data_IF_143660951883
#
_entry.id   IF_143660951883
#
_cell.length_a   1.000
_cell.length_b   1.000
_cell.length_c   1.000
_cell.angle_alpha   90.00
_cell.angle_beta   90.00
_cell.angle_gamma   90.00
#
_symmetry.space_group_name_H-M   'P 1'
#
loop_
_entity.id
_entity.type
_entity.pdbx_description
1 polymer ?
#
# COMPACT_ATOMS: atom_id res chain seq x y z
N UNK A 1 11.89 -18.59 -5.62
CA UNK A 1 10.66 -17.80 -5.84
C UNK A 1 10.81 -16.45 -6.98
N UNK A 2 10.68 -16.27 -8.11
CA UNK A 2 11.03 -15.13 -9.04
C UNK A 2 10.58 -14.05 -8.43
N UNK A 3 11.32 -13.02 -8.69
CA UNK A 3 11.42 -11.78 -8.27
C UNK A 3 10.42 -10.85 -9.42
N UNK A 4 9.70 -9.94 -8.46
CA UNK A 4 8.52 -9.90 -8.93
C UNK A 4 9.01 -8.39 -9.33
N UNK A 5 8.93 -7.64 -10.54
CA UNK A 5 9.31 -6.61 -11.45
C UNK A 5 8.09 -5.84 -11.64
N UNK A 6 7.93 -4.65 -11.01
CA UNK A 6 6.61 -3.79 -11.25
C UNK A 6 7.09 -2.81 -12.06
N UNK A 7 6.32 -1.95 -13.52
CA UNK A 7 6.59 -1.07 -13.85
C UNK A 7 6.71 -0.08 -12.55
N UNK A 8 7.44 1.58 -12.99
CA UNK A 8 7.07 2.34 -11.81
C UNK A 8 6.15 3.69 -12.70
N UNK A 9 5.65 3.00 -13.89
CA UNK A 9 4.39 3.58 -14.48
C UNK A 9 3.06 3.98 -13.06
N UNK A 10 2.38 5.49 -13.38
CA UNK A 10 1.01 5.06 -12.65
C UNK A 10 0.18 4.17 -13.01
N UNK A 11 -0.19 3.73 -12.00
CA UNK A 11 -0.96 2.57 -12.22
C UNK A 11 -2.56 3.38 -12.92
N UNK A 12 -3.03 2.41 -14.03
CA UNK A 12 -4.00 3.35 -14.37
C UNK A 12 -5.37 2.41 -14.72
N UNK A 13 -5.32 1.69 -13.37
CA UNK A 13 -7.04 1.10 -13.29
C UNK A 13 -6.92 1.11 -11.78
N UNK A 14 -8.17 1.54 -11.70
CA UNK A 14 -9.24 1.99 -10.46
C UNK A 14 -9.90 0.37 -10.16
N UNK A 15 -9.19 -0.20 -8.83
CA UNK A 15 -10.04 -0.92 -8.17
C UNK A 15 -11.65 -0.88 -6.95
N UNK A 16 -12.16 -0.69 -7.92
CA UNK A 16 -13.60 -0.54 -7.02
C UNK A 16 -13.83 -1.43 -5.80
N UNK A 17 -14.33 -1.45 -4.40
CA UNK A 17 -15.42 -2.20 -4.31
C UNK A 17 -13.87 -2.57 -2.83
N UNK A 18 -13.02 -1.89 -2.54
CA UNK A 18 -11.98 -2.37 -1.66
C UNK A 18 -12.81 -1.54 -0.26
N UNK A 19 -12.77 -2.44 0.87
CA UNK A 19 -13.12 -2.93 2.37
C UNK A 19 -11.52 -3.20 3.22
N UNK A 20 -12.32 -2.07 3.86
CA UNK A 20 -10.62 -1.42 5.24
C UNK A 20 -11.82 -1.13 6.37
N UNK A 21 -11.41 -2.40 7.21
CA UNK A 21 -12.96 -2.04 8.27
C UNK A 21 -13.88 -1.90 7.89
N UNK A 22 -14.70 -1.18 8.86
CA UNK A 22 -15.84 0.43 8.56
C UNK A 22 -15.30 1.09 7.43
N UNK A 23 -14.39 1.04 6.44
CA UNK A 23 -14.51 1.86 5.30
C UNK A 23 -14.26 0.61 4.06
N UNK A 24 -14.95 1.70 3.09
CA UNK A 24 -15.29 1.10 1.47
C UNK A 24 -14.98 2.65 0.60
N UNK A 25 -14.35 1.96 -0.33
CA UNK A 25 -13.90 2.64 -1.50
C UNK A 25 -13.21 1.91 -2.72
N UNK A 26 -12.52 3.18 -3.63
CA UNK A 26 -11.35 2.85 -4.56
C UNK A 26 -10.52 2.95 -4.73
N UNK A 27 -9.63 1.94 -4.86
CA UNK A 27 -7.67 1.69 -4.77
C UNK A 27 -7.47 1.74 -6.08
N UNK A 28 -5.68 1.97 -6.31
CA UNK A 28 -5.28 2.21 -7.87
C UNK A 28 -5.19 0.66 -7.65
N UNK A 29 -4.95 -0.06 -8.94
CA UNK A 29 -4.20 -1.38 -9.14
C UNK A 29 -3.31 -1.40 -9.42
N UNK A 30 -2.01 -2.07 -9.18
CA UNK A 30 -0.99 -2.15 -9.59
C UNK A 30 -0.58 -2.81 -10.66
N UNK A 31 -2.02 -3.84 -11.42
CA UNK A 31 -2.02 -4.62 -12.52
C UNK A 31 -1.67 -5.93 -12.15
N UNK A 32 -2.19 -6.66 -13.45
CA UNK A 32 -2.23 -8.05 -13.34
C UNK A 32 -1.20 -8.71 -12.95
N UNK A 33 -0.12 -8.75 -13.03
CA UNK A 33 1.66 -9.14 -13.05
C UNK A 33 1.46 -9.37 -11.45
N UNK A 34 1.39 -7.93 -10.64
CA UNK A 34 1.27 -8.03 -9.38
C UNK A 34 0.12 -9.01 -8.79
N UNK A 35 -0.74 -8.50 -8.97
CA UNK A 35 -1.73 -9.65 -8.73
C UNK A 35 -1.57 -11.00 -8.39
N UNK A 36 -0.67 -11.25 -9.99
CA UNK A 36 -0.62 -13.07 -10.13
C UNK A 36 0.61 -13.76 -9.13
N UNK A 37 1.55 -12.56 -9.18
CA UNK A 37 2.63 -13.04 -8.07
C UNK A 37 2.35 -12.98 -6.75
N UNK A 38 1.58 -11.87 -6.02
CA UNK A 38 0.94 -11.76 -4.93
C UNK A 38 -0.02 -12.90 -4.58
N UNK A 39 -1.07 -13.78 -5.39
CA UNK A 39 -1.68 -14.95 -5.08
C UNK A 39 -1.37 -15.80 -5.12
N UNK A 40 0.22 -16.02 -6.05
CA UNK A 40 0.83 -17.29 -6.20
C UNK A 40 2.03 -17.50 -4.76
N UNK A 41 2.34 -16.34 -4.35
CA UNK A 41 2.78 -16.42 -3.28
C UNK A 41 2.30 -16.80 -1.46
N UNK A 42 1.16 -16.02 -1.55
CA UNK A 42 0.22 -16.44 -0.35
C UNK A 42 -0.85 -17.44 -0.83
N UNK A 43 -0.61 -18.39 -2.05
CA UNK A 43 -1.71 -19.01 -1.99
C UNK A 43 -3.08 -18.89 -2.10
N UNK A 44 -3.49 -17.57 -2.35
CA UNK A 44 -4.82 -17.04 -2.75
C UNK A 44 -5.53 -15.99 -3.70
N UNK A 45 -6.34 -15.82 -4.33
CA UNK A 45 -6.44 -14.31 -5.00
C UNK A 45 -6.07 -13.29 -4.09
N UNK A 46 -5.34 -12.08 -4.40
CA UNK A 46 -4.86 -12.03 -3.39
C UNK A 46 -4.49 -10.44 -4.99
N UNK A 47 -4.24 -8.85 -4.69
CA UNK A 47 -4.73 -7.49 -5.66
C UNK A 47 -3.76 -6.60 -4.97
N UNK A 48 -2.85 -6.21 -5.59
CA UNK A 48 -1.87 -5.57 -4.86
C UNK A 48 -2.62 -3.30 -5.71
N UNK A 49 -2.57 -2.91 -4.80
CA UNK A 49 -3.34 -1.69 -4.68
C UNK A 49 -2.85 -0.77 -3.72
N UNK A 50 -2.37 0.27 -4.95
CA UNK A 50 -1.65 1.43 -4.03
C UNK A 50 -2.82 2.84 -3.79
N UNK A 51 -2.30 3.79 -2.64
CA UNK A 51 -3.12 4.39 -2.15
C UNK A 51 -2.28 5.23 -1.51
N UNK A 52 -2.11 6.73 -1.68
CA UNK A 52 -1.32 8.08 -1.40
C UNK A 52 -1.09 9.36 -0.12
N UNK A 53 -2.33 8.69 0.70
CA UNK A 53 -3.09 10.31 1.35
C UNK A 53 -1.70 10.23 1.89
N UNK A 54 -0.57 10.01 3.17
CA UNK A 54 0.31 10.12 3.99
C UNK A 54 1.38 10.72 2.75
N UNK A 55 1.31 10.32 1.76
CA UNK A 55 2.84 10.55 0.80
C UNK A 55 2.59 12.20 -0.19
N UNK A 56 1.05 11.94 -0.23
CA UNK A 56 0.44 13.44 -0.90
C UNK A 56 0.56 14.43 0.38
N UNK A 57 0.27 14.53 1.37
CA UNK A 57 0.31 15.56 2.62
C UNK A 57 1.70 15.62 3.17
N UNK A 58 3.15 14.67 2.81
CA UNK A 58 4.36 14.87 3.11
C UNK A 58 4.92 15.97 1.81
N UNK A 59 4.29 15.38 0.74
CA UNK A 59 5.03 15.94 -0.23
C UNK A 59 4.22 17.65 -0.64
N UNK A 60 3.34 18.16 -0.15
CA UNK A 60 3.04 19.20 0.44
C UNK A 60 3.90 20.03 1.14
N UNK A 61 4.98 19.41 1.99
CA UNK A 61 5.84 20.42 2.69
C UNK A 61 7.29 20.35 2.19
N UNK A 62 7.42 19.84 1.28
CA UNK A 62 8.61 19.37 0.74
C UNK A 62 8.90 19.85 -0.90
N UNK A 63 9.59 20.76 -1.28
CA UNK A 63 10.68 22.06 -2.23
C UNK A 63 10.14 20.98 -3.83
N UNK A 64 10.75 19.71 -3.14
CA UNK A 64 10.68 18.26 -4.41
C UNK A 64 10.36 17.31 -3.87
N UNK A 65 8.91 17.12 -4.53
CA UNK A 65 8.07 16.01 -4.20
C UNK A 65 8.92 14.56 -4.32
N UNK A 66 8.37 13.66 -3.55
CA UNK A 66 9.15 12.66 -3.93
C UNK A 66 8.63 11.11 -3.80
N UNK A 67 8.53 10.16 -4.16
CA UNK A 67 8.26 9.39 -4.89
C UNK A 67 7.74 7.75 -3.45
N UNK A 68 6.76 7.54 -3.55
CA UNK A 68 6.39 6.54 -2.35
C UNK A 68 7.39 5.01 -2.45
N UNK A 69 8.44 5.28 -3.37
CA UNK A 69 9.26 3.82 -3.56
C UNK A 69 10.91 4.13 -2.20
N UNK A 70 10.95 5.54 -1.83
CA UNK A 70 11.70 6.15 -1.11
C UNK A 70 11.21 5.11 0.20
N UNK A 71 10.45 4.95 0.35
CA UNK A 71 9.72 4.82 2.00
C UNK A 71 9.59 3.21 2.11
N UNK A 72 9.92 2.53 1.09
CA UNK A 72 10.05 1.05 1.02
C UNK A 72 8.77 0.34 1.38
N UNK A 73 7.93 0.45 1.19
CA UNK A 73 6.56 -0.03 2.03
C UNK A 73 6.01 -1.44 1.15
N UNK A 74 5.88 -2.71 2.51
CA UNK A 74 5.25 -3.96 1.71
C UNK A 74 4.47 -4.17 1.78
N UNK A 75 3.21 -2.99 2.45
CA UNK A 75 1.93 -3.28 2.39
C UNK A 75 1.75 -1.69 2.48
N UNK A 76 1.02 -1.13 1.60
CA UNK A 76 -0.10 0.44 1.24
C UNK A 76 -1.08 0.67 1.36
N UNK A 77 -1.73 1.53 2.13
CA UNK A 77 -2.91 1.52 2.92
C UNK A 77 -3.79 3.25 2.64
N UNK A 78 -4.74 3.35 1.24
CA UNK A 78 -5.44 4.59 1.45
C UNK A 78 -6.89 4.18 1.99
N UNK A 79 -7.82 4.93 1.58
CA UNK A 79 -8.90 5.38 2.11
C UNK A 79 -9.28 6.24 3.59
N UNK A 80 -7.87 6.30 3.96
CA UNK A 80 -7.35 6.66 5.58
C UNK A 80 -7.28 8.24 5.69
N UNK A 81 -6.90 8.64 6.62
CA UNK A 81 -6.49 9.98 6.79
C UNK A 81 -5.34 10.35 6.88
N UNK A 82 -4.44 10.91 7.19
CA UNK A 82 -3.43 11.00 6.69
C UNK A 82 -2.60 10.87 8.00
N UNK A 83 -1.50 9.75 8.29
CA UNK A 83 -1.07 9.42 9.13
C UNK A 83 -1.66 8.48 10.19
N UNK A 84 -2.73 7.95 9.72
CA UNK A 84 -3.64 7.20 10.71
C UNK A 84 -3.16 5.81 10.92
N UNK A 85 -2.24 6.01 9.77
CA UNK A 85 -1.47 4.26 9.86
C UNK A 85 -0.64 3.98 11.24
N UNK A 86 -0.04 5.21 11.98
CA UNK A 86 0.83 5.48 13.26
C UNK A 86 -0.44 4.71 14.09
N UNK A 87 -1.41 4.84 14.10
CA UNK A 87 -2.45 4.56 15.15
C UNK A 87 -3.09 3.03 15.60
N UNK A 88 -2.63 2.33 14.12
CA UNK A 88 -3.14 0.96 13.76
C UNK A 88 -2.04 -0.14 14.69
N UNK A 89 -2.94 -0.92 15.68
CA UNK A 89 -2.20 -1.89 16.63
C UNK A 89 -2.33 -3.07 15.97
N UNK A 90 -3.61 -3.57 14.88
CA UNK A 90 -3.47 -4.94 13.81
C UNK A 90 -4.03 -4.36 12.94
N UNK A 91 -3.60 -5.26 12.15
CA UNK A 91 -3.83 -5.30 10.02
C UNK A 91 -4.66 -6.30 10.41
N UNK A 92 -6.11 -6.07 9.68
CA UNK A 92 -6.40 -7.67 9.10
C UNK A 92 -6.39 -7.47 7.54
N UNK A 93 -5.83 -8.47 6.77
CA UNK A 93 -6.24 -8.29 5.51
C UNK A 93 -6.44 -10.21 5.41
N UNK A 94 -8.17 -10.38 4.30
CA UNK A 94 -8.62 -11.18 4.70
C UNK A 94 -9.05 -12.25 5.90
N UNK A 95 -7.99 -13.07 6.07
CA UNK A 95 -7.41 -14.18 7.13
C UNK A 95 -6.55 -13.87 7.82
N UNK A 96 -5.82 -13.11 7.76
CA UNK A 96 -4.24 -12.92 8.18
C UNK A 96 -4.85 -11.42 9.23
N UNK A 97 -4.07 -11.34 10.61
CA UNK A 97 -3.61 -10.58 11.15
C UNK A 97 -2.23 -9.96 11.66
N UNK A 98 -2.02 -9.32 11.11
CA UNK A 98 -0.97 -8.31 11.51
C UNK A 98 -0.85 -7.43 12.28
N UNK A 99 0.36 -7.87 13.37
CA UNK A 99 0.08 -7.14 14.69
C UNK A 99 1.44 -5.82 14.22
N UNK A 100 0.98 -4.29 14.35
CA UNK A 100 1.80 -3.60 14.12
C UNK A 100 3.05 -3.09 15.03
N UNK A 101 4.06 -3.70 15.26
CA UNK A 101 4.86 -3.58 16.16
C UNK A 101 5.42 -2.07 17.25
N UNK A 102 5.94 -0.93 15.93
CA UNK A 102 6.33 -0.23 16.29
C UNK A 102 6.66 0.78 14.47
N UNK A 103 6.16 2.33 14.63
CA UNK A 103 6.56 3.29 13.88
C UNK A 103 7.83 3.36 12.77
N UNK A 104 8.07 3.20 11.68
CA UNK A 104 8.83 2.81 10.99
C UNK A 104 9.78 4.67 11.05
N UNK A 105 10.86 4.70 11.77
CA UNK A 105 11.56 5.57 11.80
C UNK A 105 12.69 5.67 10.36
N UNK A 106 12.81 7.03 9.91
CA UNK A 106 13.23 6.56 8.92
C UNK A 106 15.27 7.31 8.78
N UNK A 107 15.90 6.73 7.88
CA UNK A 107 17.14 6.79 7.83
C UNK A 107 17.19 7.16 6.40
N UNK A 108 18.86 7.75 6.04
CA UNK A 108 19.32 8.55 4.79
C UNK A 108 19.71 7.52 4.05
N UNK A 109 18.97 6.48 3.01
CA UNK A 109 19.35 6.00 2.26
C UNK A 109 19.35 6.04 0.82
#
# INVERSE_FOLDING_TARGET
MDVLKISMSPPQEIADGVSIWEWFGAALDEGVDASKWFSDYLGKPSRLVHFNASLDTLNEHLKDPVPINRFRPNILVDGCEPFSEDLWTNVRINNFTFQCCMLCFRCQV
#
